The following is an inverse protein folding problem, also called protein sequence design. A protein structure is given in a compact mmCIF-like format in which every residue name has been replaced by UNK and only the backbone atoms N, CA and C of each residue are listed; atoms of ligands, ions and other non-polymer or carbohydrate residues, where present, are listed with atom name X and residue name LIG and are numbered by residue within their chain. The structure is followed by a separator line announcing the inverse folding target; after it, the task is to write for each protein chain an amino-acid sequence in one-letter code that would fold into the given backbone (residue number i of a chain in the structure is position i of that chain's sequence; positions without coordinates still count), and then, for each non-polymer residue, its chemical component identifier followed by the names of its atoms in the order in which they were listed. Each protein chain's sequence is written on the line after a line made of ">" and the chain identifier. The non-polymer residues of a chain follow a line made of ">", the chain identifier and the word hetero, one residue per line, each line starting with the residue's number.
data_IF_288223239662
#
_entry.id   IF_288223239662
#
_cell.length_a   1.000
_cell.length_b   1.000
_cell.length_c   1.000
_cell.angle_alpha   90.00
_cell.angle_beta   90.00
_cell.angle_gamma   90.00
#
_symmetry.space_group_name_H-M   'P 1'
#
loop_
_entity.id
_entity.type
_entity.pdbx_description
1 polymer ?
#
# COMPACT_ATOMS: atom_id res chain seq x y z
N UNK A 1 14.46 -22.08 -17.13
CA UNK A 1 13.46 -21.66 -16.00
C UNK A 1 14.40 -20.02 -16.13
N UNK A 2 13.54 -18.80 -16.35
CA UNK A 2 13.79 -17.49 -16.50
C UNK A 2 14.08 -17.07 -14.76
N UNK A 3 15.02 -16.52 -13.90
CA UNK A 3 14.62 -16.01 -12.90
C UNK A 3 14.19 -14.56 -13.62
N UNK A 4 13.35 -14.86 -13.34
CA UNK A 4 12.88 -13.14 -13.22
C UNK A 4 12.98 -12.53 -11.89
N UNK A 5 14.30 -12.09 -11.89
CA UNK A 5 14.66 -11.24 -10.62
C UNK A 5 13.40 -9.83 -9.93
N UNK A 6 13.13 -10.35 -8.82
CA UNK A 6 12.33 -9.34 -8.49
C UNK A 6 12.37 -7.78 -9.38
N UNK A 7 11.54 -7.04 -9.19
CA UNK A 7 11.74 -5.57 -9.86
C UNK A 7 12.41 -5.00 -8.58
N UNK A 8 13.36 -3.93 -8.03
CA UNK A 8 13.48 -3.51 -7.26
C UNK A 8 12.47 -1.95 -6.77
N UNK A 9 12.07 -1.84 -5.88
CA UNK A 9 11.09 -0.88 -5.56
C UNK A 9 11.68 0.51 -5.76
N UNK A 10 13.09 0.75 -5.43
CA UNK A 10 14.19 1.43 -5.75
C UNK A 10 14.05 2.20 -7.25
N UNK A 11 13.55 1.04 -8.07
CA UNK A 11 13.60 1.85 -9.58
C UNK A 11 12.31 2.50 -10.21
N UNK A 12 11.81 2.36 -9.11
CA UNK A 12 10.01 2.81 -9.19
C UNK A 12 10.48 4.00 -7.88
N UNK A 13 11.07 5.39 -8.38
CA UNK A 13 11.09 6.97 -7.07
C UNK A 13 9.83 7.09 -6.79
N UNK A 14 8.85 7.25 -7.29
CA UNK A 14 7.39 7.78 -7.34
C UNK A 14 6.49 7.18 -6.50
N UNK A 15 6.64 6.10 -6.74
CA UNK A 15 5.97 5.00 -6.16
C UNK A 15 6.54 4.67 -4.67
N UNK A 16 7.91 4.45 -4.37
CA UNK A 16 8.96 4.38 -3.49
C UNK A 16 8.45 6.02 -2.54
N UNK A 17 8.69 7.00 -3.10
CA UNK A 17 8.21 7.92 -2.13
C UNK A 17 6.73 7.94 -1.69
N UNK A 18 5.83 7.75 -2.29
CA UNK A 18 4.47 7.92 -2.26
C UNK A 18 3.73 6.33 -1.11
N UNK A 19 4.61 5.58 -0.96
CA UNK A 19 4.61 4.07 -0.02
C UNK A 19 5.14 4.75 1.05
N UNK A 20 6.33 5.43 1.39
CA UNK A 20 6.82 5.72 2.12
C UNK A 20 5.91 7.07 3.31
N UNK A 21 5.65 7.80 2.10
CA UNK A 21 4.72 8.79 2.52
C UNK A 21 2.97 8.32 3.59
N UNK A 22 2.83 7.26 2.85
CA UNK A 22 1.69 6.80 3.33
C UNK A 22 2.05 6.42 4.17
N UNK A 23 3.09 5.69 5.43
CA UNK A 23 2.85 4.53 6.08
C UNK A 23 3.31 5.64 7.36
N UNK A 24 3.77 6.81 7.09
CA UNK A 24 4.07 7.82 8.00
C UNK A 24 2.95 7.86 8.84
N UNK A 25 3.06 8.11 10.18
CA UNK A 25 1.90 8.81 11.30
C UNK A 25 1.33 9.85 10.34
N UNK A 26 0.00 10.14 11.04
CA UNK A 26 -0.75 11.76 10.57
C UNK A 26 0.20 12.96 10.92
N UNK A 27 0.69 12.75 12.19
CA UNK A 27 1.79 13.99 12.42
C UNK A 27 2.41 13.67 12.02
N UNK A 28 3.51 13.34 11.25
CA UNK A 28 4.63 13.02 10.32
C UNK A 28 4.36 13.52 8.95
N UNK A 29 2.78 13.22 8.49
CA UNK A 29 2.56 13.42 7.22
C UNK A 29 2.38 15.12 6.70
N UNK A 30 2.02 15.70 8.08
CA UNK A 30 1.77 17.32 8.25
C UNK A 30 3.42 17.94 8.15
N UNK A 31 4.20 17.42 8.72
CA UNK A 31 5.41 17.87 8.58
C UNK A 31 6.78 17.45 7.33
N UNK A 32 5.94 16.51 6.52
CA UNK A 32 6.37 15.86 4.97
C UNK A 32 5.82 16.60 4.17
N UNK A 33 6.85 17.06 3.37
CA UNK A 33 6.02 17.37 2.25
C UNK A 33 5.19 16.36 1.13
N UNK A 34 3.89 17.00 0.72
CA UNK A 34 3.17 15.61 0.10
C UNK A 34 4.40 14.97 -1.35
N UNK A 35 4.14 14.21 -1.74
CA UNK A 35 4.22 13.66 -3.08
C UNK A 35 3.75 14.04 -3.98
N UNK A 36 4.09 13.96 -5.31
CA UNK A 36 3.48 14.64 -6.39
C UNK A 36 2.84 13.03 -7.13
N UNK A 37 1.44 13.27 -6.92
CA UNK A 37 0.37 11.98 -6.71
C UNK A 37 0.19 12.10 -8.44
N UNK A 38 0.27 12.89 -9.12
CA UNK A 38 0.39 12.61 -10.52
C UNK A 38 1.81 12.07 -11.24
N UNK A 39 2.91 12.23 -10.89
CA UNK A 39 4.35 11.49 -10.97
C UNK A 39 3.97 9.91 -10.83
N UNK A 40 3.08 9.69 -9.18
CA UNK A 40 3.07 8.65 -9.03
C UNK A 40 2.41 7.50 -9.33
N UNK A 41 1.07 8.35 -10.33
CA UNK A 41 -0.35 7.38 -10.78
C UNK A 41 0.71 7.53 -12.13
N UNK A 42 1.15 7.84 -13.04
CA UNK A 42 2.08 7.77 -14.19
C UNK A 42 2.60 6.48 -14.35
N UNK A 43 3.77 6.77 -12.97
CA UNK A 43 4.98 5.62 -13.06
C UNK A 43 4.16 4.41 -12.97
N UNK A 44 2.96 4.05 -11.63
CA UNK A 44 1.70 2.71 -11.36
C UNK A 44 1.47 2.68 -12.59
N UNK A 45 1.34 3.39 -13.72
CA UNK A 45 0.71 3.09 -14.98
C UNK A 45 1.03 2.35 -16.35
N UNK A 46 2.47 3.11 -16.06
CA UNK A 46 3.34 2.46 -16.97
C UNK A 46 4.29 1.09 -15.92
N UNK A 47 4.15 0.85 -14.98
CA UNK A 47 4.88 -0.49 -14.89
C UNK A 47 3.80 -1.87 -14.66
N UNK A 48 2.70 -1.02 -14.40
CA UNK A 48 1.71 -2.45 -14.49
C UNK A 48 0.75 -2.51 -15.85
N UNK A 49 0.41 -1.38 -16.23
CA UNK A 49 -0.07 -1.72 -17.66
C UNK A 49 -1.49 -2.10 -17.25
N UNK A 50 -2.12 -1.51 -18.51
CA UNK A 50 -3.96 -1.83 -17.70
C UNK A 50 -4.86 -3.08 -17.50
N UNK A 51 -4.09 -4.38 -17.83
CA UNK A 51 -4.65 -5.49 -17.29
C UNK A 51 -4.41 -5.58 -15.70
N UNK A 52 -3.05 -4.69 -15.14
CA UNK A 52 -3.29 -4.76 -13.64
C UNK A 52 -3.94 -3.84 -13.05
N UNK A 53 -4.11 -2.69 -13.51
CA UNK A 53 -4.66 -1.70 -13.22
C UNK A 53 -6.16 -1.99 -12.99
N UNK A 54 -6.85 -2.68 -13.96
CA UNK A 54 -7.86 -2.81 -13.67
C UNK A 54 -8.29 -4.00 -12.00
N UNK A 55 -7.12 -4.85 -11.97
CA UNK A 55 -7.08 -5.40 -10.56
C UNK A 55 -6.81 -4.51 -9.14
N UNK A 56 -6.08 -3.30 -9.06
CA UNK A 56 -5.59 -1.87 -8.41
C UNK A 56 -6.84 -1.27 -8.02
N UNK A 57 -8.09 -1.08 -9.26
CA UNK A 57 -9.13 -0.44 -9.41
C UNK A 57 -10.02 -1.46 -8.47
N UNK A 58 -10.03 -2.90 -7.93
CA UNK A 58 -10.67 -3.85 -7.70
C UNK A 58 -10.34 -3.22 -5.74
N UNK A 59 -9.24 -2.98 -5.54
CA UNK A 59 -8.56 -3.21 -4.53
C UNK A 59 -7.48 -4.43 -4.49
N UNK A 60 -7.19 -4.99 -5.29
CA UNK A 60 -6.44 -6.31 -5.31
C UNK A 60 -5.03 -5.62 -5.50
N UNK A 61 -4.05 -5.40 -4.20
CA UNK A 61 -3.19 -5.38 -3.81
C UNK A 61 -1.49 -6.36 -4.35
N UNK A 62 -2.16 -7.02 -4.76
CA UNK A 62 -1.13 -8.63 -5.50
C UNK A 62 -0.73 -7.80 -6.79
N UNK A 63 -1.88 -6.90 -7.53
CA UNK A 63 -0.97 -6.24 -8.78
C UNK A 63 0.88 -5.80 -8.84
N UNK A 64 0.67 -5.53 -7.26
CA UNK A 64 1.93 -4.67 -7.01
C UNK A 64 3.21 -6.13 -6.46
N UNK A 65 2.49 -6.75 -6.72
CA UNK A 65 4.03 -7.97 -6.42
C UNK A 65 5.26 -8.24 -6.89
N UNK A 66 5.24 -7.82 -7.93
CA UNK A 66 6.55 -7.73 -9.06
C UNK A 66 7.20 -7.29 -8.58
N UNK A 67 7.47 -5.99 -7.68
CA UNK A 67 8.39 -4.83 -6.81
C UNK A 67 8.05 -4.69 -5.44
N UNK A 68 6.83 -4.98 -5.44
CA UNK A 68 6.69 -4.72 -3.44
C UNK A 68 6.77 -6.56 -2.97
N UNK A 69 7.85 -6.00 -1.97
CA UNK A 69 7.35 -7.29 -1.32
C UNK A 69 6.38 -7.40 -0.55
N UNK A 70 7.10 -6.39 0.94
CA UNK A 70 5.95 -6.68 1.91
C UNK A 70 4.23 -6.00 1.04
N UNK A 71 3.47 -6.72 2.05
CA UNK A 71 1.97 -7.11 2.04
C UNK A 71 1.41 -5.16 2.35
N UNK A 72 1.46 -4.72 3.05
CA UNK A 72 1.35 -3.55 3.38
C UNK A 72 1.90 -2.42 2.76
N UNK A 73 3.18 -2.41 2.34
CA UNK A 73 3.65 -2.08 1.24
C UNK A 73 2.46 -1.81 -0.13
N UNK A 74 2.29 -2.88 -0.26
CA UNK A 74 0.94 -3.02 -1.61
C UNK A 74 -0.38 -2.73 -1.44
N UNK A 75 -0.72 -2.34 -0.24
CA UNK A 75 -2.02 -2.27 0.31
C UNK A 75 -1.93 -0.16 0.42
N UNK A 76 -0.78 0.26 0.79
CA UNK A 76 -0.54 1.44 0.63
C UNK A 76 -0.35 2.07 -0.75
N UNK A 77 0.31 1.23 -1.80
CA UNK A 77 0.18 1.67 -3.12
C UNK A 77 -1.45 1.76 -3.71
N UNK A 78 -1.85 0.32 -3.77
CA UNK A 78 -3.35 0.46 -3.76
C UNK A 78 -4.04 1.66 -3.42
N UNK A 79 -4.07 1.85 -2.68
CA UNK A 79 -4.52 2.90 -1.87
C UNK A 79 -4.94 4.09 -2.52
N UNK A 80 -2.91 4.49 -2.75
CA UNK A 80 -2.83 5.58 -2.95
C UNK A 80 -3.10 5.92 -4.34
N UNK A 81 -2.96 4.78 -5.32
CA UNK A 81 -3.14 4.86 -6.71
C UNK A 81 -4.96 4.88 -7.23
N UNK A 82 -5.92 4.36 -6.01
CA UNK A 82 -6.90 4.37 -6.01
C UNK A 82 -7.97 5.84 -5.72
N UNK A 83 -6.96 6.54 -4.82
CA UNK A 83 -7.35 7.82 -4.56
C UNK A 83 -6.66 9.37 -5.71
N UNK A 84 -5.79 8.73 -6.32
CA UNK A 84 -5.01 9.35 -7.39
C UNK A 84 -5.67 9.15 -9.05
N UNK A 85 -6.75 8.27 -8.85
CA UNK A 85 -7.11 8.02 -10.11
C UNK A 85 -8.75 8.99 -9.94
N UNK A 86 -8.49 10.07 -10.94
CA UNK A 86 -9.69 10.33 -11.13
C UNK A 86 -11.12 9.70 -11.75
N UNK A 87 -10.93 8.77 -12.07
CA UNK A 87 -12.42 8.02 -12.44
C UNK A 87 -12.92 7.03 -11.15
N UNK A 88 -11.71 7.20 -10.36
CA UNK A 88 -12.35 5.74 -9.04
C UNK A 88 -12.26 6.62 -7.73
N UNK A 89 -11.50 7.91 -8.05
CA UNK A 89 -11.89 8.57 -6.48
C UNK A 89 -13.21 8.99 -6.36
N UNK A 90 -13.87 9.28 -7.39
CA UNK A 90 -15.45 9.69 -7.40
C UNK A 90 -16.22 8.57 -7.42
N UNK A 91 -16.03 7.42 -6.98
CA UNK A 91 -16.70 5.76 -6.87
C UNK A 91 -16.86 5.73 -5.32
N UNK A 92 -15.61 6.25 -4.71
CA UNK A 92 -15.40 6.05 -3.13
C UNK A 92 -16.54 4.69 -3.05
N UNK A 93 -15.91 3.32 -3.17
CA UNK A 93 -16.66 1.90 -3.13
C UNK A 93 -16.42 1.38 -2.32
N UNK A 94 -16.83 0.17 -2.25
CA UNK A 94 -16.59 -0.72 -1.08
C UNK A 94 -15.39 -1.29 -0.84
N UNK A 95 -14.59 -1.24 -2.48
CA UNK A 95 -13.22 -1.79 -2.52
C UNK A 95 -11.82 -1.02 -1.68
N UNK A 96 -12.16 0.39 -2.03
CA UNK A 96 -11.48 1.25 -0.91
C UNK A 96 -11.31 1.20 0.30
N UNK A 97 -12.96 0.74 1.17
CA UNK A 97 -13.32 0.63 2.16
C UNK A 97 -12.60 -0.81 2.61
N UNK A 98 -12.61 -1.21 1.77
CA UNK A 98 -11.81 -3.10 2.10
C UNK A 98 -10.57 -3.14 1.86
N UNK A 99 -9.62 -2.24 1.17
CA UNK A 99 -8.27 -1.74 1.49
C UNK A 99 -7.76 -1.05 2.32
N UNK A 100 -8.59 -0.36 2.91
CA UNK A 100 -8.28 1.01 4.49
C UNK A 100 -8.49 -0.72 5.65
N UNK A 101 -9.32 -1.44 5.61
CA UNK A 101 -9.77 -1.91 6.30
C UNK A 101 -8.17 -2.92 6.61
N UNK A 102 -7.96 -3.56 5.51
CA UNK A 102 -7.09 -4.30 5.41
C UNK A 102 -5.90 -3.99 5.76
N UNK A 103 -5.17 -2.94 5.82
CA UNK A 103 -4.24 -1.79 6.27
C UNK A 103 -4.33 -1.92 7.76
N UNK A 104 -5.26 -1.24 8.04
CA UNK A 104 -5.91 -1.57 9.80
C UNK A 104 -5.60 -2.95 10.53
N UNK A 105 -6.08 -3.72 10.15
CA UNK A 105 -5.58 -5.12 10.60
C UNK A 105 -4.46 -5.80 10.68
N UNK A 106 -3.82 -5.42 9.22
CA UNK A 106 -2.05 -5.54 9.11
C UNK A 106 -1.31 -4.96 10.30
N UNK A 107 -1.29 -3.72 10.22
CA UNK A 107 -1.15 -2.84 11.09
C UNK A 107 -1.14 -3.08 12.68
N UNK A 108 -2.35 -3.40 13.10
CA UNK A 108 -2.85 -3.84 14.27
C UNK A 108 -1.88 -4.79 15.03
N UNK A 109 -1.78 -6.23 13.65
CA UNK A 109 -1.42 -7.43 14.16
C UNK A 109 0.66 -7.02 14.41
N UNK A 110 0.87 -5.77 12.95
CA UNK A 110 2.15 -5.54 13.41
C UNK A 110 2.60 -5.12 14.45
N UNK A 111 1.51 -4.15 15.39
CA UNK A 111 1.48 -3.73 16.51
C UNK A 111 1.89 -4.55 17.77
N UNK A 112 1.00 -5.31 18.12
CA UNK A 112 0.80 -6.50 18.67
C UNK A 112 2.57 -7.36 18.93
N UNK A 113 2.68 -7.96 17.44
CA UNK A 113 3.83 -8.77 17.34
C UNK A 113 5.10 -7.52 18.18
N UNK A 114 4.94 -6.32 17.73
CA UNK A 114 6.03 -5.41 17.88
C UNK A 114 6.04 -5.34 19.74
N UNK A 115 4.87 -5.28 19.97
CA UNK A 115 4.74 -4.54 21.61
C UNK A 115 4.79 -6.43 22.59
N UNK A 116 4.73 -7.21 21.67
CA UNK A 116 4.94 -8.69 22.40
C UNK A 116 3.77 -9.04 23.66
N UNK A 117 2.80 -8.59 23.25
CA UNK A 117 1.14 -8.62 23.41
C UNK A 117 0.93 -9.16 22.97
N UNK A 118 1.35 -10.91 23.00
CA UNK A 118 0.84 -12.33 23.55
C UNK A 118 0.60 -12.17 24.59
N UNK A 119 -1.40 -11.98 24.87
CA UNK A 119 -1.76 -12.24 25.93
C UNK A 119 -1.29 -13.18 26.96
N UNK A 120 -0.86 -12.64 28.22
CA UNK A 120 -0.73 -13.48 29.94
C UNK A 120 -2.01 -13.69 29.79
N UNK A 121 -2.82 -14.45 29.32
CA UNK A 121 -4.62 -14.88 29.80
C UNK A 121 -4.10 -15.71 30.13
N UNK A 122 -3.64 -15.84 31.42
CA UNK A 122 -2.95 -17.40 32.08
C UNK A 122 -2.21 -17.45 33.03
N UNK A 123 -2.09 -16.56 34.20
CA UNK A 123 -1.58 -17.24 35.61
C UNK A 123 -2.44 -16.70 36.95
N UNK A 124 -2.92 -17.57 37.36
CA UNK A 124 -3.70 -17.92 38.70
C UNK A 124 -2.88 -16.65 39.87
N UNK A 125 -3.40 -16.22 40.74
CA UNK A 125 -3.57 -16.51 42.00
C UNK A 125 -5.14 -16.13 42.67
#
# INVERSE_FOLDING_TARGET
>A
MTDIKPLDISNFPDIARTVAYEKLEPSEQRETAEPDREAFRREVEEVLGKDRLSAVRRGEASAFDSFLENPLDRLYATKAYMQSDPEHAVAHGDAVREVLSEIVDIEFENRKLATGEVERRGLTH
#
